data_IF_073984250620
#
_entry.id   IF_073984250620
#
_cell.length_a   1.000
_cell.length_b   1.000
_cell.length_c   1.000
_cell.angle_alpha   90.00
_cell.angle_beta   90.00
_cell.angle_gamma   90.00
#
_symmetry.space_group_name_H-M   'P 1'
#
loop_
_entity.id
_entity.type
_entity.pdbx_description
1 polymer ?
#
# COMPACT_ATOMS: atom_id res chain seq x y z
N UNK A 1 -36.07 -48.39 -3.60
CA UNK A 1 -35.25 -48.85 -3.40
C UNK A 1 -34.22 -48.13 -4.67
N UNK A 2 -33.20 -47.26 -3.93
CA UNK A 2 -32.07 -46.66 -4.88
C UNK A 2 -32.08 -45.31 -3.80
N UNK A 3 -32.25 -44.91 -2.86
CA UNK A 3 -31.34 -43.70 -1.81
C UNK A 3 -30.77 -44.02 -0.37
N UNK A 4 -29.53 -44.19 -1.08
CA UNK A 4 -28.48 -44.74 0.19
C UNK A 4 -26.93 -44.95 -0.45
N UNK A 5 -26.65 -43.30 -0.41
CA UNK A 5 -25.21 -42.96 -0.55
C UNK A 5 -24.78 -41.68 -0.65
N UNK A 6 -25.45 -40.69 0.30
CA UNK A 6 -24.59 -39.18 0.21
C UNK A 6 -24.10 -39.42 1.15
N UNK A 7 -22.62 -40.04 0.65
CA UNK A 7 -21.67 -39.85 2.14
C UNK A 7 -21.28 -38.09 2.46
N UNK A 8 -21.73 -37.85 3.72
CA UNK A 8 -21.31 -36.71 4.24
C UNK A 8 -19.70 -35.90 4.17
N UNK A 9 -19.61 -35.07 3.01
CA UNK A 9 -18.01 -34.83 3.34
C UNK A 9 -17.15 -34.57 4.08
N UNK A 10 -15.69 -34.88 3.96
CA UNK A 10 -15.42 -35.02 5.58
C UNK A 10 -14.90 -33.58 6.01
N UNK A 11 -16.28 -33.20 7.24
CA UNK A 11 -15.90 -31.77 8.27
C UNK A 11 -14.91 -31.86 8.63
N UNK A 12 -13.91 -33.12 8.77
CA UNK A 12 -12.51 -32.85 8.99
C UNK A 12 -11.47 -32.18 8.74
N UNK A 13 -11.34 -32.39 6.92
CA UNK A 13 -10.50 -31.68 6.12
C UNK A 13 -10.55 -29.89 5.92
N UNK A 14 -11.58 -29.27 6.75
CA UNK A 14 -11.75 -27.93 6.51
C UNK A 14 -11.21 -27.30 7.81
N UNK A 15 -11.21 -27.88 8.89
CA UNK A 15 -10.52 -27.91 10.52
C UNK A 15 -9.31 -27.55 10.16
N UNK A 16 -8.37 -28.56 9.67
CA UNK A 16 -6.68 -28.49 9.58
C UNK A 16 -6.85 -27.74 8.60
N UNK A 17 -7.21 -27.66 7.60
CA UNK A 17 -6.89 -26.21 6.96
C UNK A 17 -7.51 -25.35 7.37
N UNK A 18 -8.65 -24.53 8.04
CA UNK A 18 -8.45 -23.31 8.87
C UNK A 18 -7.53 -23.12 10.27
N UNK A 19 -6.63 -24.09 10.60
CA UNK A 19 -5.75 -24.02 12.06
C UNK A 19 -4.36 -23.84 10.71
N UNK A 20 -4.31 -24.53 9.70
CA UNK A 20 -3.19 -23.78 8.88
C UNK A 20 -3.21 -22.21 8.56
N UNK A 21 -4.08 -21.93 8.06
CA UNK A 21 -4.43 -20.41 7.70
C UNK A 21 -3.89 -19.99 8.65
N UNK A 22 -4.51 -20.20 9.62
CA UNK A 22 -4.89 -19.17 11.39
C UNK A 22 -3.31 -19.12 11.57
N UNK A 23 -2.60 -20.48 11.50
CA UNK A 23 -0.87 -20.55 12.40
C UNK A 23 -0.04 -19.83 11.04
N UNK A 24 -0.19 -20.11 9.26
CA UNK A 24 0.14 -19.01 8.58
C UNK A 24 0.31 -17.50 8.89
N UNK A 25 -1.02 -17.13 8.90
CA UNK A 25 -1.36 -15.68 9.26
C UNK A 25 -0.70 -15.15 10.41
N UNK A 26 -0.54 -16.16 11.43
CA UNK A 26 0.18 -15.96 13.03
C UNK A 26 1.61 -15.70 12.71
N UNK A 27 1.96 -16.80 11.70
CA UNK A 27 3.66 -16.27 11.45
C UNK A 27 4.08 -14.93 10.80
N UNK A 28 3.08 -14.71 9.53
CA UNK A 28 3.22 -13.19 8.87
C UNK A 28 2.94 -12.72 10.06
N UNK A 29 2.40 -12.54 11.15
CA UNK A 29 2.51 -11.40 12.25
C UNK A 29 3.34 -11.39 13.08
N UNK A 30 4.14 -12.75 13.23
CA UNK A 30 5.25 -12.86 14.15
C UNK A 30 6.41 -12.25 13.63
N UNK A 31 6.30 -12.17 12.33
CA UNK A 31 7.73 -12.16 11.50
C UNK A 31 8.02 -10.26 11.03
N UNK A 32 7.19 -10.09 11.04
CA UNK A 32 7.25 -8.19 11.19
C UNK A 32 8.55 -7.77 11.86
N UNK A 33 7.90 -7.93 13.16
CA UNK A 33 9.64 -7.12 14.06
C UNK A 33 10.96 -7.58 13.68
N UNK A 34 11.09 -9.18 12.49
CA UNK A 34 12.38 -9.62 12.48
C UNK A 34 13.05 -9.30 11.13
N UNK A 35 11.66 -8.97 10.01
CA UNK A 35 12.03 -8.83 8.82
C UNK A 35 13.05 -7.49 8.66
N UNK A 36 13.35 -6.66 9.09
CA UNK A 36 14.45 -5.70 8.91
C UNK A 36 15.63 -6.32 9.53
N UNK A 37 15.85 -6.31 10.58
CA UNK A 37 17.14 -6.91 10.92
C UNK A 37 17.81 -8.25 10.05
N UNK A 38 16.84 -9.11 9.36
CA UNK A 38 17.13 -10.29 8.77
C UNK A 38 17.37 -9.91 7.24
N UNK A 39 16.71 -8.90 6.62
CA UNK A 39 16.61 -8.06 5.53
C UNK A 39 17.82 -7.61 5.20
N UNK A 40 18.39 -6.56 6.24
CA UNK A 40 20.10 -5.96 6.41
C UNK A 40 21.01 -6.83 5.92
N UNK A 41 20.62 -8.00 6.56
CA UNK A 41 21.94 -9.40 6.70
C UNK A 41 21.81 -10.07 5.41
N UNK A 42 20.61 -10.24 4.95
CA UNK A 42 20.23 -10.91 3.66
C UNK A 42 20.99 -9.82 2.44
N UNK A 43 20.68 -8.88 2.74
CA UNK A 43 21.26 -7.77 1.36
C UNK A 43 22.40 -7.46 1.48
N UNK A 44 23.03 -7.76 2.74
CA UNK A 44 24.97 -7.33 2.74
C UNK A 44 25.10 -8.59 2.14
N UNK A 45 24.80 -9.42 2.16
CA UNK A 45 25.49 -10.89 1.76
C UNK A 45 24.93 -11.46 0.62
N UNK A 46 24.09 -11.05 -0.45
CA UNK A 46 23.81 -12.02 -1.76
C UNK A 46 23.46 -10.64 -2.62
N UNK A 47 22.70 -9.35 -2.12
CA UNK A 47 22.45 -8.49 -2.76
C UNK A 47 20.96 -8.50 -2.72
N UNK A 48 20.13 -7.50 -3.31
CA UNK A 48 18.80 -6.92 -3.42
C UNK A 48 18.25 -7.54 -4.77
N UNK A 49 18.69 -7.81 -5.60
CA UNK A 49 18.87 -8.50 -6.89
C UNK A 49 18.27 -10.25 -7.05
N UNK A 50 18.69 -10.27 -6.06
CA UNK A 50 18.34 -11.96 -5.83
C UNK A 50 17.00 -12.49 -5.24
N UNK A 51 16.14 -11.13 -4.54
CA UNK A 51 15.41 -11.29 -4.00
C UNK A 51 14.60 -11.62 -5.29
N UNK A 52 14.36 -10.54 -6.21
CA UNK A 52 13.37 -11.07 -7.06
C UNK A 52 13.35 -11.81 -7.57
N UNK A 53 14.81 -12.43 -8.25
CA UNK A 53 14.87 -13.52 -9.11
C UNK A 53 14.30 -14.86 -7.67
N UNK A 54 14.17 -15.22 -6.72
CA UNK A 54 13.69 -15.65 -6.06
C UNK A 54 12.41 -15.95 -6.04
N UNK A 55 11.90 -14.40 -6.06
CA UNK A 55 10.40 -14.20 -6.32
C UNK A 55 9.74 -14.88 -8.11
N UNK A 56 10.32 -14.64 -8.49
CA UNK A 56 9.93 -14.92 -9.91
C UNK A 56 10.46 -16.43 -10.19
N UNK A 57 11.04 -17.36 -9.68
CA UNK A 57 11.43 -18.91 -9.52
C UNK A 57 10.42 -19.31 -8.86
N UNK A 58 9.92 -18.50 -8.17
CA UNK A 58 8.54 -19.39 -6.98
C UNK A 58 7.25 -19.08 -7.59
N UNK A 59 7.27 -17.97 -8.34
CA UNK A 59 5.88 -17.81 -9.42
C UNK A 59 5.88 -18.53 -10.48
N UNK A 60 7.00 -18.66 -11.24
CA UNK A 60 7.42 -20.15 -12.56
C UNK A 60 7.17 -21.33 -11.88
N UNK A 61 7.39 -21.44 -10.64
CA UNK A 61 7.59 -22.92 -9.93
C UNK A 61 5.60 -22.81 -9.64
N UNK A 62 5.09 -22.34 -9.23
CA UNK A 62 3.93 -22.14 -8.71
C UNK A 62 2.74 -22.77 -9.98
N UNK A 63 3.16 -21.76 -11.45
CA UNK A 63 2.97 -21.92 -11.98
C UNK A 63 2.18 -23.02 -13.11
N UNK A 64 3.85 -24.20 -13.01
CA UNK A 64 4.39 -25.21 -13.51
C UNK A 64 3.20 -26.15 -12.81
N UNK A 65 3.33 -25.98 -11.56
CA UNK A 65 2.28 -26.76 -10.12
C UNK A 65 0.98 -27.12 -10.62
N UNK A 66 0.43 -25.78 -10.85
CA UNK A 66 -0.92 -25.03 -11.24
C UNK A 66 -1.04 -25.83 -12.48
N UNK A 67 -0.29 -26.13 -13.55
CA UNK A 67 -0.43 -26.35 -14.56
C UNK A 67 -0.67 -27.70 -14.67
N UNK A 68 0.49 -28.38 -13.78
CA UNK A 68 0.09 -30.19 -13.13
C UNK A 68 -0.63 -30.53 -13.29
N UNK A 69 -1.29 -29.78 -11.62
CA UNK A 69 -2.60 -30.62 -11.16
C UNK A 69 -3.59 -30.08 -11.99
N UNK A 70 -3.73 -29.36 -12.87
CA UNK A 70 -5.15 -29.05 -14.01
C UNK A 70 -4.92 -30.44 -14.38
N UNK A 71 -3.44 -30.42 -15.21
CA UNK A 71 -3.56 -31.81 -16.33
C UNK A 71 -3.59 -33.04 -16.08
N UNK A 72 -3.60 -33.06 -14.28
CA UNK A 72 -3.89 -34.35 -13.60
C UNK A 72 -5.31 -34.79 -12.74
N UNK A 73 -5.83 -33.50 -13.81
CA UNK A 73 -7.39 -33.58 -12.87
C UNK A 73 -9.04 -34.79 -13.80
N UNK A 74 -9.36 -34.96 -13.18
CA UNK A 74 -10.59 -35.86 -13.50
C UNK A 74 -11.27 -35.07 -15.35
N UNK A 75 -11.21 -33.28 -15.01
CA UNK A 75 -11.90 -32.73 -15.89
C UNK A 75 -10.68 -33.10 -17.48
N UNK A 76 -11.09 -32.57 -18.53
CA UNK A 76 -10.28 -32.81 -19.83
C UNK A 76 -9.68 -30.73 -19.75
N UNK A 77 -8.10 -31.08 -19.70
CA UNK A 77 -7.65 -29.70 -19.92
C UNK A 77 -7.90 -28.99 -21.02
N UNK A 78 -8.05 -28.05 -21.11
CA UNK A 78 -8.32 -27.03 -22.06
C UNK A 78 -7.27 -26.01 -22.38
N UNK A 79 -7.03 -25.56 -23.80
CA UNK A 79 -5.71 -24.44 -23.59
C UNK A 79 -5.77 -23.41 -22.97
N UNK A 80 -7.31 -23.53 -23.34
CA UNK A 80 -7.70 -22.00 -22.08
C UNK A 80 -7.56 -22.30 -20.92
N UNK A 81 -7.32 -22.87 -20.01
CA UNK A 81 -6.58 -23.36 -18.48
C UNK A 81 -5.16 -23.28 -18.67
N UNK A 82 -4.35 -23.46 -19.83
CA UNK A 82 -2.96 -23.38 -19.59
C UNK A 82 -2.90 -21.71 -19.99
N UNK A 83 -3.24 -21.15 -20.97
CA UNK A 83 -3.57 -19.71 -21.21
C UNK A 83 -3.75 -18.78 -20.13
N UNK A 84 -5.09 -19.43 -19.59
CA UNK A 84 -5.28 -18.82 -18.01
C UNK A 84 -3.90 -18.19 -17.10
N UNK A 85 -3.94 -19.33 -16.61
CA UNK A 85 -2.51 -19.97 -15.78
C UNK A 85 -1.23 -19.08 -16.38
N UNK A 86 -0.86 -18.86 -17.34
CA UNK A 86 0.16 -18.39 -17.61
C UNK A 86 -0.07 -17.07 -18.02
N UNK A 87 -1.31 -16.35 -18.06
CA UNK A 87 -1.48 -14.78 -18.23
C UNK A 87 -1.34 -14.73 -16.44
N UNK A 88 -2.17 -15.60 -15.42
CA UNK A 88 -1.82 -15.31 -14.28
C UNK A 88 -0.46 -15.09 -13.80
N UNK A 89 0.62 -16.29 -13.91
CA UNK A 89 1.77 -16.12 -14.21
C UNK A 89 2.51 -14.84 -14.41
N UNK A 90 2.40 -14.30 -15.99
CA UNK A 90 3.06 -13.37 -16.22
C UNK A 90 2.51 -11.84 -15.76
N UNK A 91 1.19 -11.78 -15.12
CA UNK A 91 0.75 -10.93 -14.43
C UNK A 91 1.81 -10.59 -12.93
N UNK A 92 1.22 -11.82 -12.16
CA UNK A 92 2.21 -12.48 -10.77
C UNK A 92 4.03 -11.52 -11.24
N UNK A 93 4.77 -12.30 -12.15
CA UNK A 93 5.88 -12.14 -12.43
C UNK A 93 5.77 -10.38 -12.79
N UNK A 94 5.28 -9.51 -13.73
CA UNK A 94 4.74 -8.41 -14.16
C UNK A 94 5.13 -7.68 -12.79
N UNK A 95 4.36 -8.08 -12.07
CA UNK A 95 3.94 -6.63 -10.47
C UNK A 95 5.39 -7.54 -9.66
N UNK A 96 6.05 -8.56 -9.69
CA UNK A 96 7.32 -8.60 -8.57
C UNK A 96 8.27 -7.94 -9.19
N UNK A 97 8.33 -7.72 -10.75
CA UNK A 97 9.29 -6.89 -11.55
C UNK A 97 9.08 -5.22 -11.06
N UNK A 98 7.92 -4.92 -11.23
CA UNK A 98 8.08 -3.63 -10.64
C UNK A 98 8.04 -3.11 -8.95
N UNK A 99 8.08 -4.33 -9.06
CA UNK A 99 8.59 -4.17 -6.92
C UNK A 99 10.10 -3.87 -7.32
N UNK A 100 10.60 -4.52 -8.07
CA UNK A 100 12.10 -4.75 -7.97
C UNK A 100 13.00 -3.70 -7.45
N UNK A 101 12.42 -1.84 -7.36
CA UNK A 101 13.05 -1.20 -6.22
C UNK A 101 12.96 -1.84 -4.90
N UNK A 102 11.85 -2.34 -4.30
CA UNK A 102 11.73 -2.74 -2.68
C UNK A 102 10.83 -4.07 -3.18
N UNK A 103 12.77 -4.87 -3.11
CA UNK A 103 12.09 -6.43 -3.59
C UNK A 103 11.76 -6.97 -2.44
N UNK A 104 11.73 -6.66 -0.90
CA UNK A 104 10.97 -7.36 -0.05
C UNK A 104 9.23 -6.92 0.29
N UNK A 105 8.91 -6.06 -0.88
CA UNK A 105 7.59 -6.01 -0.85
C UNK A 105 6.88 -7.17 -1.90
N UNK A 106 7.77 -7.95 -3.09
CA UNK A 106 7.10 -8.57 -3.83
C UNK A 106 7.53 -9.89 -3.17
N UNK A 107 8.06 -10.27 -1.87
CA UNK A 107 7.67 -11.50 -1.35
C UNK A 107 6.53 -11.56 -0.35
N UNK A 108 5.77 -10.31 -0.46
CA UNK A 108 4.08 -10.67 0.18
C UNK A 108 3.25 -10.83 -0.98
N UNK A 109 3.44 -11.42 -2.30
CA UNK A 109 2.82 -11.79 -3.31
C UNK A 109 3.26 -13.14 -3.18
N UNK A 110 4.08 -14.15 -2.50
CA UNK A 110 3.69 -14.96 -2.51
C UNK A 110 3.15 -15.82 -1.10
N UNK A 111 3.80 -15.09 0.16
CA UNK A 111 2.96 -15.36 1.26
C UNK A 111 1.77 -14.74 1.50
N UNK A 112 1.47 -13.73 0.90
CA UNK A 112 -0.36 -13.84 0.69
C UNK A 112 -0.86 -14.74 -0.23
N UNK A 113 -0.31 -15.25 -1.36
CA UNK A 113 -0.56 -16.07 -2.53
C UNK A 113 -0.72 -17.86 -2.05
N UNK A 114 0.55 -17.92 -0.57
CA UNK A 114 0.36 -19.56 0.38
C UNK A 114 -1.18 -18.74 1.08
N UNK A 115 -1.16 -17.94 1.68
CA UNK A 115 -2.54 -17.81 2.67
C UNK A 115 -4.05 -17.97 1.63
N UNK A 116 -3.57 -17.06 0.47
CA UNK A 116 -4.99 -17.61 -0.03
C UNK A 116 -5.38 -18.99 -0.72
N UNK A 117 -4.58 -19.67 -0.77
CA UNK A 117 -4.75 -21.05 -1.05
C UNK A 117 -5.03 -22.39 0.27
N UNK A 118 -4.35 -21.59 1.28
CA UNK A 118 -4.59 -21.75 2.53
C UNK A 118 -6.50 -21.75 3.07
N UNK A 119 -6.89 -20.08 3.00
CA UNK A 119 -8.08 -19.66 2.93
C UNK A 119 -9.26 -20.76 2.33
N UNK A 120 -8.92 -20.46 0.63
CA UNK A 120 -9.72 -21.63 0.13
C UNK A 120 -10.17 -22.98 0.54
N UNK A 121 -9.18 -23.42 0.95
CA UNK A 121 -8.76 -25.02 1.13
C UNK A 121 -10.04 -24.94 2.76
N UNK A 122 -9.89 -23.61 3.83
CA UNK A 122 -11.01 -23.65 4.57
C UNK A 122 -12.17 -23.47 4.38
N UNK A 123 -12.08 -22.40 3.59
CA UNK A 123 -13.70 -21.92 3.19
C UNK A 123 -14.40 -22.61 2.32
N UNK A 124 -13.96 -23.61 1.26
CA UNK A 124 -14.24 -24.39 0.03
C UNK A 124 -15.37 -25.24 0.43
N UNK A 125 -16.82 -25.32 0.73
CA UNK A 125 -18.04 -25.80 0.50
C UNK A 125 -17.88 -26.71 -0.61
N UNK A 126 -18.93 -27.89 0.25
CA UNK A 126 -18.55 -29.15 -0.91
C UNK A 126 -19.00 -28.82 -2.24
N UNK A 127 -19.91 -28.01 -2.72
CA UNK A 127 -20.24 -27.32 -4.13
C UNK A 127 -19.99 -25.71 -3.99
N UNK A 128 -18.79 -25.36 -4.31
CA UNK A 128 -18.14 -23.93 -4.39
C UNK A 128 -18.96 -22.93 -5.63
N UNK A 129 -19.46 -21.96 -5.15
CA UNK A 129 -19.63 -20.93 -5.73
C UNK A 129 -18.46 -19.90 -5.58
N UNK A 130 -18.69 -18.82 -7.01
CA UNK A 130 -17.74 -17.27 -7.55
C UNK A 130 -17.48 -16.84 -5.70
N UNK A 131 -18.27 -16.59 -4.94
CA UNK A 131 -18.34 -15.80 -4.09
C UNK A 131 -17.74 -16.59 -3.43
N UNK A 132 -17.22 -17.34 -3.15
CA UNK A 132 -16.11 -18.36 -1.81
C UNK A 132 -14.85 -17.62 -2.27
N UNK A 133 -14.58 -17.16 -3.49
CA UNK A 133 -13.02 -16.95 -4.33
C UNK A 133 -13.16 -15.48 -3.48
N UNK A 134 -14.21 -14.70 -4.07
CA UNK A 134 -14.34 -13.29 -3.50
C UNK A 134 -13.88 -13.15 -1.94
N UNK A 135 -14.52 -14.28 -1.10
CA UNK A 135 -14.55 -14.27 0.78
C UNK A 135 -12.89 -14.73 0.67
N UNK A 136 -12.46 -15.59 -0.03
CA UNK A 136 -10.90 -15.56 -0.09
C UNK A 136 -9.79 -14.31 -0.27
N UNK A 137 -10.27 -13.23 -1.00
CA UNK A 137 -9.93 -12.52 -1.36
C UNK A 137 -9.74 -11.13 0.10
N UNK A 138 -11.40 -11.10 0.20
CA UNK A 138 -11.37 -10.32 0.98
C UNK A 138 -11.51 -11.03 2.37
N UNK A 139 -11.00 -11.52 2.68
CA UNK A 139 -10.67 -12.08 4.09
C UNK A 139 -8.72 -12.08 4.11
N UNK A 140 -8.18 -12.44 2.90
CA UNK A 140 -6.88 -12.29 2.48
C UNK A 140 -6.22 -10.59 2.81
N UNK A 141 -7.32 -9.93 2.11
CA UNK A 141 -7.09 -8.42 2.03
C UNK A 141 -7.04 -8.03 3.66
N UNK A 142 -7.99 -8.20 3.96
CA UNK A 142 -8.38 -8.18 5.68
C UNK A 142 -7.05 -8.12 6.87
N UNK A 143 -6.48 -9.50 6.54
CA UNK A 143 -5.37 -10.42 7.25
C UNK A 143 -4.48 -9.09 6.54
N UNK A 144 -4.27 -8.49 5.26
CA UNK A 144 -3.17 -7.72 5.25
C UNK A 144 -3.45 -6.39 5.60
N UNK A 145 -4.66 -6.04 6.17
CA UNK A 145 -4.62 -4.54 6.65
C UNK A 145 -4.41 -4.47 7.74
N UNK A 146 -4.38 -5.71 8.81
CA UNK A 146 -4.10 -6.07 10.17
C UNK A 146 -2.76 -6.43 10.18
N UNK A 147 -1.75 -6.88 9.07
CA UNK A 147 -0.38 -6.84 8.80
C UNK A 147 0.03 -5.62 8.91
N UNK A 148 -0.46 -4.62 8.06
CA UNK A 148 -0.04 -3.13 8.17
C UNK A 148 -0.52 -2.33 9.85
N UNK A 149 -1.66 -2.69 10.27
CA UNK A 149 -1.59 -2.00 11.52
C UNK A 149 -0.74 -2.77 11.97
N UNK A 150 -0.18 -4.01 12.48
CA UNK A 150 0.72 -4.09 13.28
C UNK A 150 2.11 -3.92 13.15
N UNK A 151 2.73 -3.55 11.39
CA UNK A 151 3.66 -2.87 10.89
C UNK A 151 4.00 -1.19 11.60
N UNK A 152 2.65 -0.83 11.65
CA UNK A 152 2.37 0.69 12.43
C UNK A 152 3.09 0.86 13.29
N UNK A 153 2.38 -0.33 13.98
CA UNK A 153 2.94 -0.04 15.89
C UNK A 153 4.14 -0.64 16.23
N UNK A 154 5.02 -1.02 14.97
CA UNK A 154 6.54 -1.47 15.17
C UNK A 154 7.28 -0.58 14.94
N UNK A 155 8.22 0.31 15.76
CA UNK A 155 8.95 1.30 15.28
C UNK A 155 9.62 1.04 13.86
N UNK A 156 9.73 2.31 13.44
CA UNK A 156 10.74 2.26 11.79
C UNK A 156 9.65 2.25 11.01
N UNK A 157 8.35 1.45 10.87
CA UNK A 157 7.76 0.74 10.18
C UNK A 157 6.58 1.45 9.62
N UNK A 158 5.82 1.48 8.50
CA UNK A 158 5.15 2.65 8.40
C UNK A 158 3.85 1.63 7.44
N UNK A 159 2.67 1.86 8.04
CA UNK A 159 1.37 1.81 6.98
C UNK A 159 1.67 2.16 5.73
N UNK A 160 1.41 1.05 5.00
CA UNK A 160 1.05 2.17 3.54
C UNK A 160 -0.04 1.04 2.41
N UNK A 161 -1.09 1.54 1.72
CA UNK A 161 -2.39 1.92 1.13
C UNK A 161 -1.79 -0.15 0.39
N UNK A 162 -0.55 0.84 -0.76
CA UNK A 162 -0.06 0.04 -1.31
C UNK A 162 0.11 -1.46 -0.99
N UNK A 163 1.02 -1.65 0.24
CA UNK A 163 1.33 -2.87 0.87
C UNK A 163 -0.11 -4.06 0.86
N UNK A 164 -1.30 -3.14 1.39
CA UNK A 164 -2.75 -3.73 1.21
C UNK A 164 -2.91 -4.03 -0.21
N UNK A 165 -2.44 -3.14 -1.24
CA UNK A 165 -3.29 -3.44 -2.36
C UNK A 165 -2.37 -4.72 -2.93
N UNK A 166 -1.21 -4.87 -2.45
CA UNK A 166 -0.20 -5.80 -2.87
C UNK A 166 -0.54 -6.94 -2.60
N UNK A 167 -0.85 -7.06 -1.16
CA UNK A 167 -1.89 -8.14 -0.43
C UNK A 167 -2.64 -8.67 -1.00
N UNK A 168 -4.12 -7.59 -1.20
CA UNK A 168 -4.75 -7.72 -1.72
C UNK A 168 -5.20 -8.99 -3.76
N UNK A 169 -4.01 -7.97 -4.23
CA UNK A 169 -3.63 -8.23 -5.55
C UNK A 169 -3.13 -9.87 -5.49
N UNK A 170 -2.53 -10.13 -4.32
CA UNK A 170 -1.91 -11.39 -4.35
C UNK A 170 -3.08 -12.88 -4.36
N UNK A 171 -3.66 -12.58 -3.29
CA UNK A 171 -5.06 -13.22 -2.85
C UNK A 171 -6.36 -13.15 -4.34
N UNK A 172 -6.30 -12.31 -5.24
CA UNK A 172 -7.30 -12.40 -5.97
C UNK A 172 -6.00 -12.79 -7.30
N UNK A 173 -5.17 -13.08 -7.53
CA UNK A 173 -4.65 -13.25 -8.73
C UNK A 173 -4.54 -15.28 -8.23
N UNK A 174 -4.64 -15.56 -6.98
CA UNK A 174 -4.26 -17.11 -6.48
C UNK A 174 -5.82 -17.34 -6.18
N UNK A 175 -6.61 -16.71 -6.49
CA UNK A 175 -8.37 -16.57 -6.07
C UNK A 175 -8.28 -17.17 -7.75
N UNK A 176 -7.87 -16.43 -8.67
CA UNK A 176 -8.11 -16.35 -9.77
C UNK A 176 -7.76 -17.76 -10.36
N UNK A 177 -6.57 -18.12 -10.24
CA UNK A 177 -5.86 -19.44 -10.44
C UNK A 177 -6.42 -20.89 -9.96
N UNK A 178 -6.71 -20.19 -8.43
CA UNK A 178 -7.84 -21.84 -7.92
C UNK A 178 -8.94 -22.07 -8.57
N UNK A 179 -9.73 -20.69 -8.78
CA UNK A 179 -11.32 -20.97 -10.00
C UNK A 179 -10.79 -22.30 -10.91
N UNK A 180 -9.88 -22.18 -11.92
CA UNK A 180 -9.11 -22.99 -12.91
C UNK A 180 -8.80 -24.24 -12.33
N UNK A 181 -7.83 -24.55 -11.25
CA UNK A 181 -7.33 -25.78 -10.51
C UNK A 181 -8.78 -26.52 -10.45
N UNK A 182 -9.53 -25.69 -9.04
CA UNK A 182 -10.54 -26.70 -8.64
C UNK A 182 -11.31 -27.08 -9.67
N UNK A 183 -12.09 -28.67 -9.31
CA UNK A 183 -12.79 -29.27 -10.76
C UNK A 183 -14.21 -28.94 -10.86
N UNK A 184 -14.64 -28.15 -9.74
CA UNK A 184 -16.16 -27.71 -9.55
C UNK A 184 -16.69 -29.00 -9.06
N UNK A 185 -18.00 -28.93 -9.23
CA UNK A 185 -18.53 -28.33 -9.21
C UNK A 185 -19.16 -27.20 -9.40
N UNK A 186 -18.90 -26.06 -9.86
CA UNK A 186 -19.25 -24.78 -9.47
C UNK A 186 -20.49 -23.89 -9.98
N UNK A 187 -21.04 -23.76 -8.61
CA UNK A 187 -22.71 -23.61 -9.01
C UNK A 187 -22.78 -22.05 -9.45
N UNK A 188 -23.50 -21.35 -10.06
CA UNK A 188 -24.10 -19.71 -10.54
C UNK A 188 -24.25 -19.15 -9.19
N UNK A 189 -24.13 -18.18 -8.61
CA UNK A 189 -23.85 -17.69 -7.36
C UNK A 189 -25.55 -17.08 -7.33
N UNK A 190 -25.98 -18.51 -6.43
CA UNK A 190 -27.65 -17.93 -5.83
C UNK A 190 -27.20 -16.79 -4.14
N UNK A 191 -28.08 -16.50 -4.16
CA UNK A 191 -28.37 -16.29 -2.35
C UNK A 191 -27.21 -17.30 -1.68
N UNK A 192 -26.31 -17.53 -1.71
CA UNK A 192 -25.75 -18.73 -0.39
C UNK A 192 -24.53 -18.27 0.61
N UNK A 193 -25.04 -18.99 1.60
CA UNK A 193 -24.27 -18.91 2.73
C UNK A 193 -22.49 -17.84 2.13
N UNK A 194 -22.02 -18.42 1.03
CA UNK A 194 -20.76 -17.78 0.60
C UNK A 194 -20.32 -16.27 0.03
N UNK A 195 -22.16 -16.11 -0.41
CA UNK A 195 -22.32 -14.65 -0.42
C UNK A 195 -22.76 -13.62 0.55
N UNK A 196 -23.17 -14.18 2.15
CA UNK A 196 -23.61 -13.75 2.53
C UNK A 196 -21.73 -13.60 3.23
N UNK A 197 -20.90 -14.47 3.19
CA UNK A 197 -19.43 -14.54 4.41
C UNK A 197 -18.80 -13.16 3.45
N UNK A 198 -18.94 -13.22 2.27
CA UNK A 198 -18.30 -12.28 1.12
C UNK A 198 -19.24 -11.13 1.57
N UNK A 199 -20.34 -10.41 1.79
CA UNK A 199 -20.55 -9.02 2.05
C UNK A 199 -20.79 -8.85 3.53
N UNK A 200 -20.11 -9.68 4.61
CA UNK A 200 -20.07 -9.52 5.85
C UNK A 200 -18.23 -9.40 5.78
N UNK A 201 -17.37 -9.95 5.04
CA UNK A 201 -16.06 -9.85 4.78
C UNK A 201 -15.74 -8.03 4.35
N UNK A 202 -16.53 -8.04 2.98
CA UNK A 202 -16.59 -6.67 3.10
C UNK A 202 -17.20 -5.62 3.69
N UNK A 203 -17.61 -5.69 4.48
CA UNK A 203 -18.60 -5.10 5.53
C UNK A 203 -17.21 -4.36 6.65
N UNK A 204 -16.85 -5.81 6.90
CA UNK A 204 -15.61 -5.92 8.01
C UNK A 204 -14.57 -5.17 7.49
N UNK A 205 -13.97 -5.24 6.10
CA UNK A 205 -13.02 -4.22 5.77
C UNK A 205 -12.97 -3.17 5.11
N UNK A 206 -14.31 -2.47 5.80
CA UNK A 206 -15.01 -1.04 4.95
C UNK A 206 -14.82 -0.17 6.44
N UNK A 207 -15.13 -1.54 7.63
CA UNK A 207 -14.85 -0.79 8.82
C UNK A 207 -13.72 -0.45 9.20
N UNK A 208 -12.79 -1.64 9.33
CA UNK A 208 -11.31 -1.58 9.37
C UNK A 208 -10.28 -0.34 8.67
N UNK A 209 -10.81 0.22 7.21
CA UNK A 209 -10.45 0.71 6.29
C UNK A 209 -10.55 2.28 7.26
N UNK A 210 -12.00 2.10 7.21
CA UNK A 210 -12.67 3.74 8.01
C UNK A 210 -12.10 4.04 9.09
N UNK A 211 -11.30 2.99 10.40
CA UNK A 211 -10.83 3.01 11.06
C UNK A 211 -9.42 3.71 11.05
N UNK A 212 -8.55 2.73 10.14
CA UNK A 212 -7.65 3.58 9.98
C UNK A 212 -7.25 4.87 9.17
N UNK A 213 -8.09 5.43 8.23
CA UNK A 213 -8.54 6.53 7.56
C UNK A 213 -8.55 7.40 8.40
N UNK A 214 -9.29 7.14 9.65
CA UNK A 214 -9.70 7.49 10.76
C UNK A 214 -8.81 7.82 11.95
N UNK A 215 -7.49 7.24 11.76
CA UNK A 215 -6.63 6.92 12.64
C UNK A 215 -5.19 8.50 11.87
N UNK A 216 -5.88 9.50 11.88
CA UNK A 216 -4.78 10.50 11.96
C UNK A 216 -3.86 11.07 13.05
N UNK A 217 -2.60 11.57 12.49
CA UNK A 217 -1.59 12.00 13.65
C UNK A 217 -2.08 12.81 14.85
N UNK A 218 -3.17 13.82 15.24
CA UNK A 218 -3.92 14.36 16.14
C UNK A 218 -4.59 13.44 17.01
N UNK A 219 -5.28 12.61 16.49
CA UNK A 219 -5.83 11.40 17.29
C UNK A 219 -5.00 10.77 17.68
N UNK A 220 -3.61 10.01 17.07
CA UNK A 220 -2.92 9.28 17.63
C UNK A 220 -2.17 9.83 18.54
N UNK A 221 -2.17 11.04 18.62
CA UNK A 221 -1.56 11.80 20.02
C UNK A 221 -2.31 11.86 21.11
N UNK A 222 -3.47 12.09 20.87
CA UNK A 222 -4.87 11.98 21.91
C UNK A 222 -4.78 11.38 22.49
N UNK A 223 -5.10 9.78 21.88
CA UNK A 223 -4.82 8.48 22.40
C UNK A 223 -3.81 8.18 23.43
N UNK A 224 -2.71 8.89 22.97
CA UNK A 224 -1.32 8.14 22.98
C UNK A 224 -0.78 8.63 24.55
N UNK A 225 -1.39 9.92 24.85
CA UNK A 225 -1.14 10.41 26.20
C UNK A 225 -2.27 10.11 27.08
N UNK A 226 -3.03 9.43 26.97
CA UNK A 226 -4.59 9.05 27.64
C UNK A 226 -4.37 7.83 27.85
N UNK A 227 -3.71 6.72 27.06
CA UNK A 227 -3.67 5.41 27.27
C UNK A 227 -2.25 4.33 27.62
N UNK A 228 -1.70 4.42 28.80
CA UNK A 228 -0.57 3.65 29.47
C UNK A 228 0.39 2.83 28.42
N UNK A 229 1.43 2.83 27.97
CA UNK A 229 1.87 1.67 26.54
C UNK A 229 1.74 2.10 25.26
N UNK A 230 1.06 3.30 24.80
CA UNK A 230 1.09 3.95 23.79
C UNK A 230 1.88 4.87 23.03
N UNK A 231 2.69 5.80 24.11
CA UNK A 231 3.31 6.56 23.96
C UNK A 231 4.37 6.35 22.97
N UNK A 232 4.95 5.14 22.43
CA UNK A 232 5.36 5.09 21.47
C UNK A 232 4.78 5.66 20.26
N UNK A 233 4.16 5.65 19.85
CA UNK A 233 2.91 5.52 18.87
C UNK A 233 2.84 7.23 18.61
N UNK A 234 2.79 8.19 19.41
CA UNK A 234 3.05 9.26 19.30
C UNK A 234 3.96 9.88 18.41
N UNK A 235 5.02 9.21 18.29
CA UNK A 235 6.73 9.82 17.80
C UNK A 235 5.92 9.72 15.93
N UNK A 236 6.82 11.12 15.66
CA UNK A 236 5.84 11.38 14.54
C UNK A 236 6.26 10.81 13.47
N UNK A 237 7.10 9.97 12.78
CA UNK A 237 7.34 8.97 12.01
C UNK A 237 6.31 7.96 11.34
N UNK A 238 5.29 7.64 11.87
CA UNK A 238 4.41 6.56 11.95
C UNK A 238 3.21 7.47 11.82
N UNK A 239 2.62 8.29 11.01
CA UNK A 239 1.32 8.73 10.51
C UNK A 239 0.44 7.37 9.74
N UNK A 240 -0.45 6.79 10.12
CA UNK A 240 -1.50 5.61 9.71
C UNK A 240 -1.99 6.73 8.28
N UNK A 241 -3.07 8.10 8.64
CA UNK A 241 -3.35 8.02 7.45
C UNK A 241 -3.35 10.20 7.80
N UNK A 242 -3.05 10.96 6.79
CA UNK A 242 -2.55 12.08 6.63
C UNK A 242 -3.61 12.76 5.36
N UNK A 243 -3.95 13.74 5.95
CA UNK A 243 -4.42 14.91 4.71
C UNK A 243 -4.34 16.20 4.78
N UNK A 244 -4.49 16.70 3.27
CA UNK A 244 -4.06 17.79 2.94
C UNK A 244 -4.75 18.35 2.27
N UNK A 245 -3.84 19.33 1.20
CA UNK A 245 -4.31 20.18 0.39
C UNK A 245 -3.53 20.01 -0.65
N UNK A 246 -4.13 20.18 -2.16
CA UNK A 246 -3.26 20.26 -3.76
C UNK A 246 -3.21 21.59 -4.12
N UNK A 247 -1.97 21.66 -4.42
CA UNK A 247 -1.99 23.73 -4.32
C UNK A 247 -1.81 22.59 -5.73
N UNK A 248 -2.40 23.90 -6.92
CA UNK A 248 -1.64 24.26 -8.45
C UNK A 248 -1.11 25.41 -8.00
N UNK A 249 0.16 25.75 -9.04
CA UNK A 249 0.88 26.69 -9.02
C UNK A 249 1.33 26.64 -10.41
N UNK A 250 0.65 27.97 -10.60
CA UNK A 250 0.47 28.68 -12.21
C UNK A 250 1.86 29.00 -12.97
N UNK A 251 2.44 27.76 -13.92
CA UNK A 251 3.99 28.19 -14.44
C UNK A 251 4.65 27.59 -13.89
N UNK A 252 4.92 26.71 -12.64
CA UNK A 252 5.27 25.60 -11.81
C UNK A 252 4.87 24.37 -12.01
N UNK A 253 3.43 24.13 -11.47
CA UNK A 253 3.48 22.82 -11.50
C UNK A 253 1.83 22.62 -9.94
N UNK A 254 2.06 21.34 -9.65
CA UNK A 254 1.29 21.05 -8.53
C UNK A 254 2.27 20.66 -6.86
N UNK A 255 1.76 20.72 -5.95
CA UNK A 255 2.73 20.05 -4.52
C UNK A 255 1.26 19.60 -3.86
N UNK A 256 1.78 19.20 -2.79
CA UNK A 256 0.69 18.47 -1.76
C UNK A 256 1.31 19.30 -0.91
N UNK A 257 0.44 19.69 0.62
CA UNK A 257 0.66 20.16 1.82
C UNK A 257 -0.18 19.93 3.19
N UNK A 258 0.07 19.96 3.86
CA UNK A 258 -0.88 19.79 4.95
C UNK A 258 -1.48 21.21 5.34
N UNK A 259 -0.85 22.35 4.73
CA UNK A 259 -1.29 23.78 4.62
C UNK A 259 -2.02 24.41 3.63
N UNK A 260 -2.93 25.01 3.85
CA UNK A 260 -3.66 26.11 2.95
C UNK A 260 -2.40 26.62 2.36
N UNK A 261 -2.43 27.55 0.83
CA UNK A 261 -1.88 28.49 0.49
C UNK A 261 -1.97 29.22 1.65
N UNK A 262 -3.07 29.86 1.85
CA UNK A 262 -2.94 31.24 2.42
C UNK A 262 -2.47 31.02 4.33
N UNK A 263 -2.12 29.85 4.79
CA UNK A 263 -1.43 29.33 5.96
C UNK A 263 -0.05 29.22 5.65
N UNK A 264 0.73 29.17 4.63
CA UNK A 264 1.98 28.67 3.95
C UNK A 264 2.24 30.04 4.40
N UNK A 265 1.72 30.91 3.20
CA UNK A 265 2.31 32.53 3.05
C UNK A 265 2.29 33.24 4.55
N UNK A 266 1.07 33.06 5.22
CA UNK A 266 1.16 34.05 6.46
C UNK A 266 2.16 32.86 7.28
N UNK A 267 2.80 32.10 7.30
CA UNK A 267 3.90 31.79 8.23
C UNK A 267 5.29 32.32 7.65
N UNK A 268 5.56 31.88 6.20
CA UNK A 268 6.36 32.60 5.23
C UNK A 268 6.33 33.89 5.96
N UNK A 269 5.53 34.67 5.71
CA UNK A 269 5.65 36.09 6.02
C UNK A 269 6.19 36.36 7.95
N UNK A 270 5.41 35.35 8.63
CA UNK A 270 5.50 35.77 10.15
C UNK A 270 6.59 35.08 11.21
N UNK A 271 6.82 33.88 10.40
CA UNK A 271 8.45 32.80 10.98
C UNK A 271 9.31 33.00 10.00
N UNK A 272 9.59 33.49 8.95
CA UNK A 272 10.64 32.97 7.92
C UNK A 272 12.15 34.14 8.63
N UNK A 273 12.39 34.43 9.22
CA UNK A 273 13.69 34.33 10.18
C UNK A 273 13.72 33.18 11.15
N UNK A 274 12.81 33.25 11.89
CA UNK A 274 13.15 31.62 12.67
C UNK A 274 13.42 30.94 11.64
N UNK A 275 12.65 29.70 11.13
CA UNK A 275 12.59 29.05 10.30
C UNK A 275 14.39 29.06 9.56
N UNK A 276 14.47 29.94 8.93
CA UNK A 276 15.39 30.34 8.07
C UNK A 276 17.04 29.99 9.58
N UNK A 277 16.73 30.59 10.36
CA UNK A 277 17.49 29.85 11.21
C UNK A 277 17.77 28.59 12.32
N UNK A 278 16.22 28.24 11.69
CA UNK A 278 16.62 26.70 12.20
C UNK A 278 17.30 26.05 11.03
N UNK A 279 17.16 25.80 9.74
CA UNK A 279 17.43 25.14 8.40
C UNK A 279 18.49 25.76 8.95
N UNK A 280 19.59 26.50 8.41
CA UNK A 280 20.86 26.84 8.51
C UNK A 280 21.77 26.00 9.81
N UNK A 281 20.83 25.34 10.85
CA UNK A 281 21.57 24.36 11.67
C UNK A 281 22.10 23.13 11.67
N UNK A 282 21.11 23.15 9.95
CA UNK A 282 20.99 21.77 9.43
C UNK A 282 21.63 22.11 8.01
N UNK A 283 22.72 22.03 7.71
CA UNK A 283 23.33 22.18 6.17
C UNK A 283 23.08 20.77 5.78
N UNK A 284 23.75 20.66 4.36
CA UNK A 284 24.12 19.96 3.65
C UNK A 284 24.43 18.49 4.05
N UNK A 285 23.61 17.63 4.34
CA UNK A 285 24.00 16.29 4.86
C UNK A 285 23.51 16.00 6.08
N UNK A 286 23.34 16.76 7.07
CA UNK A 286 22.25 16.86 8.06
C UNK A 286 20.63 16.33 7.74
N UNK A 287 19.87 16.08 6.89
CA UNK A 287 18.91 15.62 6.88
C UNK A 287 18.26 14.83 7.82
N UNK A 288 18.87 13.74 7.52
CA UNK A 288 18.37 12.91 8.87
C UNK A 288 18.61 13.19 10.15
N UNK A 289 19.38 13.57 10.42
CA UNK A 289 19.33 14.66 11.51
C UNK A 289 17.72 15.61 11.88
N UNK A 290 17.81 16.29 10.86
CA UNK A 290 16.64 17.07 10.91
C UNK A 290 15.61 16.41 11.22
N UNK A 291 15.22 15.44 10.17
CA UNK A 291 13.98 14.40 10.73
C UNK A 291 14.03 13.60 12.23
N UNK A 292 14.94 13.68 13.01
CA UNK A 292 14.90 13.30 14.31
C UNK A 292 14.21 14.17 15.01
N UNK A 293 14.60 15.64 14.77
CA UNK A 293 14.62 16.79 15.36
C UNK A 293 13.41 17.25 15.33
N UNK A 294 13.11 17.22 14.81
CA UNK A 294 11.93 17.76 13.69
C UNK A 294 10.98 16.85 12.88
N UNK A 295 9.23 17.01 13.58
CA UNK A 295 8.27 16.33 13.37
C UNK A 295 7.11 17.32 12.07
N UNK A 296 7.00 16.65 11.33
CA UNK A 296 5.62 17.35 10.53
C UNK A 296 4.74 17.76 10.82
N UNK A 297 4.65 17.15 12.36
CA UNK A 297 2.84 17.11 12.73
C UNK A 297 3.31 18.45 13.73
N UNK A 298 4.70 18.39 14.62
CA UNK A 298 4.99 19.78 15.22
C UNK A 298 5.35 20.72 14.50
N UNK A 299 5.64 20.82 13.32
CA UNK A 299 5.80 22.19 12.88
C UNK A 299 6.00 21.67 11.01
N UNK A 300 5.04 21.53 10.81
CA UNK A 300 4.28 21.36 9.61
C UNK A 300 5.04 22.12 8.35
N UNK A 301 5.28 23.68 8.55
CA UNK A 301 6.18 24.73 7.70
C UNK A 301 6.90 24.36 7.69
N UNK A 302 8.19 23.96 8.52
CA UNK A 302 9.31 23.82 8.61
C UNK A 302 10.05 22.34 8.14
N UNK A 303 9.21 21.58 8.59
CA UNK A 303 9.29 20.56 7.90
C UNK A 303 9.22 20.21 6.26
N UNK A 304 7.93 20.86 5.78
CA UNK A 304 7.74 20.89 4.39
C UNK A 304 8.60 21.86 3.36
N UNK A 305 9.72 23.05 3.96
CA UNK A 305 10.57 23.75 3.61
C UNK A 305 11.51 23.04 3.47
N UNK A 306 11.68 22.44 4.47
CA UNK A 306 13.11 21.11 4.56
C UNK A 306 12.63 20.15 3.45
N UNK A 307 12.34 19.78 3.20
CA UNK A 307 11.80 18.46 2.44
C UNK A 307 11.70 18.89 0.81
N UNK A 308 11.48 19.90 0.62
CA UNK A 308 11.38 20.66 -0.83
C UNK A 308 12.76 21.11 -1.19
N UNK A 309 13.37 22.00 -0.38
CA UNK A 309 14.98 22.01 -0.24
C UNK A 309 15.82 20.94 -0.44
N UNK A 310 15.67 19.38 0.34
CA UNK A 310 16.37 18.46 0.25
C UNK A 310 16.12 17.66 -1.09
N UNK A 311 14.77 17.53 -1.61
CA UNK A 311 14.26 17.32 -3.08
C UNK A 311 15.01 18.59 -4.06
N UNK A 312 15.50 19.21 -4.34
CA UNK A 312 16.39 20.26 -4.61
C UNK A 312 17.18 19.78 -4.97
N UNK A 313 17.91 19.52 -3.65
CA UNK A 313 19.63 19.65 -3.13
C UNK A 313 19.86 18.23 -3.98
N UNK A 314 19.03 17.15 -3.97
CA UNK A 314 19.73 15.96 -4.05
C UNK A 314 19.44 16.08 -5.53
N UNK A 315 18.20 16.22 -6.13
CA UNK A 315 18.29 16.34 -7.52
C UNK A 315 19.52 17.15 -8.37
N UNK A 316 20.01 18.34 -7.68
CA UNK A 316 21.45 18.53 -7.93
C UNK A 316 22.53 17.83 -8.06
N UNK A 317 22.39 17.18 -7.12
CA UNK A 317 23.64 16.31 -6.91
C UNK A 317 23.60 15.20 -7.90
N UNK A 318 22.19 14.57 -8.36
CA UNK A 318 22.12 13.84 -8.98
C UNK A 318 22.83 14.11 -10.65
N UNK A 319 22.06 15.10 -10.69
CA UNK A 319 22.58 16.04 -12.44
C UNK A 319 23.77 15.85 -11.92
N UNK A 320 24.76 16.15 -11.10
CA UNK A 320 26.08 15.95 -11.52
C UNK A 320 26.72 14.60 -11.91
N UNK A 321 25.95 13.59 -11.32
CA UNK A 321 26.45 12.38 -11.89
C UNK A 321 25.72 11.78 -13.06
N UNK A 322 25.13 12.48 -13.93
CA UNK A 322 24.07 11.85 -14.62
C UNK A 322 24.41 12.32 -16.19
N UNK A 323 24.76 11.86 -16.69
CA UNK A 323 25.85 11.65 -18.58
C UNK A 323 25.18 12.79 -18.91
N UNK A 324 25.92 14.13 -19.54
CA UNK A 324 25.50 15.19 -20.37
C UNK A 324 24.70 15.31 -21.26
N UNK A 325 23.70 15.96 -21.60
CA UNK A 325 22.60 15.73 -22.37
C UNK A 325 21.89 14.67 -22.64
N UNK A 326 21.82 13.86 -21.53
CA UNK A 326 20.50 12.56 -21.44
C UNK A 326 19.54 12.89 -20.82
N UNK A 327 18.50 12.15 -21.09
CA UNK A 327 17.10 12.62 -21.06
C UNK A 327 16.71 12.46 -19.17
N UNK A 328 17.72 11.48 -18.43
CA UNK A 328 17.62 11.58 -16.80
C UNK A 328 17.99 13.20 -16.54
N UNK A 329 19.74 13.29 -17.08
CA UNK A 329 19.68 15.16 -16.77
C UNK A 329 18.97 16.23 -16.82
N UNK A 330 17.68 16.14 -18.31
CA UNK A 330 16.95 16.93 -18.45
C UNK A 330 15.83 16.58 -17.35
N UNK A 331 15.79 15.74 -16.56
CA UNK A 331 14.78 15.35 -15.85
C UNK A 331 15.30 15.58 -14.79
N UNK A 332 16.08 15.31 -14.38
CA UNK A 332 16.77 15.86 -12.39
C UNK A 332 17.03 17.36 -12.93
N UNK A 333 17.45 17.83 -13.74
CA UNK A 333 17.30 19.58 -14.01
C UNK A 333 15.63 20.00 -14.00
N UNK A 334 15.16 19.56 -14.87
CA UNK A 334 13.67 19.76 -14.74
C UNK A 334 12.82 20.06 -13.03
N UNK A 335 13.41 18.89 -12.58
CA UNK A 335 12.67 18.45 -11.12
C UNK A 335 13.64 19.90 -9.96
N UNK A 336 14.87 19.89 -9.93
CA UNK A 336 15.83 20.64 -9.40
C UNK A 336 15.15 22.06 -9.46
N UNK A 337 14.96 21.98 -10.97
CA UNK A 337 14.56 23.80 -10.77
C UNK A 337 12.81 24.61 -10.64
N UNK A 338 12.05 23.06 -10.49
CA UNK A 338 10.43 23.35 -10.21
C UNK A 338 10.78 23.42 -8.92
N UNK A 339 11.20 22.63 -8.05
CA UNK A 339 11.29 22.57 -6.74
C UNK A 339 11.75 24.10 -6.27
N UNK A 340 13.30 24.74 -6.84
CA UNK A 340 13.52 25.94 -6.51
C UNK A 340 12.41 26.88 -6.87
N UNK A 341 11.32 26.91 -8.14
CA UNK A 341 10.85 28.39 -8.44
C UNK A 341 9.54 27.64 -7.04
N UNK A 342 9.32 26.46 -6.31
CA UNK A 342 8.71 26.61 -5.87
C UNK A 342 8.27 27.03 -4.25
N UNK A 343 10.14 26.94 -3.91
CA UNK A 343 10.34 27.47 -2.56
C UNK A 343 10.40 28.81 -2.43
N UNK A 344 10.83 29.58 -4.15
CA UNK A 344 10.91 31.14 -3.80
C UNK A 344 9.49 31.65 -3.99
N UNK A 345 8.28 30.67 -4.43
CA UNK A 345 7.29 31.04 -4.48
C UNK A 345 6.27 30.48 -3.22
N UNK A 346 6.31 30.07 -2.28
CA UNK A 346 5.52 29.37 -1.38
C UNK A 346 6.61 29.75 -0.06
N UNK A 347 7.94 29.61 -0.17
CA UNK A 347 9.00 30.04 0.91
C UNK A 347 9.85 30.47 1.07
N UNK A 348 9.38 32.26 0.04
CA UNK A 348 10.21 33.02 -0.42
C UNK A 348 10.90 34.05 0.58
N UNK A 349 9.78 34.48 1.39
CA UNK A 349 11.10 35.42 2.81
C UNK A 349 11.92 33.98 3.59
N UNK A 350 11.71 33.29 3.66
CA UNK A 350 12.20 32.47 4.67
C UNK A 350 13.64 31.28 3.82
N UNK A 351 13.34 31.21 2.63
CA UNK A 351 14.54 30.99 1.70
C UNK A 351 15.39 32.17 1.46
N UNK A 352 14.85 33.71 1.44
CA UNK A 352 15.71 34.76 1.10
C UNK A 352 16.83 35.18 2.64
N UNK A 353 16.18 34.50 3.81
CA UNK A 353 16.77 34.58 4.76
C UNK A 353 17.50 33.62 5.12
N UNK A 354 17.73 32.62 4.37
CA UNK A 354 18.49 31.67 5.02
C UNK A 354 19.48 31.15 4.28
N UNK A 355 20.56 30.50 4.58
CA UNK A 355 21.98 29.67 3.42
C UNK A 355 21.67 29.10 2.54
N UNK A 356 20.08 28.85 2.51
CA UNK A 356 20.47 27.76 1.20
C UNK A 356 19.65 28.38 -0.17
N UNK A 357 19.71 29.78 -0.56
CA UNK A 357 19.38 30.04 -1.65
C UNK A 357 20.19 29.75 -3.04
N UNK A 358 19.79 29.39 -3.71
CA UNK A 358 20.30 28.86 -4.83
C UNK A 358 21.54 29.65 -5.57
N UNK A 359 22.45 29.33 -5.85
CA UNK A 359 24.06 30.11 -6.56
C UNK A 359 23.61 30.97 -8.09
N UNK A 360 23.57 31.65 -8.61
CA UNK A 360 23.02 32.55 -9.66
C UNK A 360 23.93 31.26 -10.91
N UNK A 361 25.06 31.28 -10.80
CA UNK A 361 25.40 29.73 -11.69
C UNK A 361 24.39 28.43 -11.76
N UNK A 362 24.06 28.48 -10.83
CA UNK A 362 23.72 26.74 -10.57
C UNK A 362 22.46 26.61 -10.96
N UNK A 363 21.49 28.18 -10.74
CA UNK A 363 20.01 28.83 -11.33
C UNK A 363 19.94 29.04 -12.92
N UNK A 364 21.31 29.27 -13.62
CA UNK A 364 21.22 29.27 -15.16
C UNK A 364 21.55 28.04 -15.71
N UNK A 365 22.58 27.06 -15.25
CA UNK A 365 22.75 26.07 -15.10
C UNK A 365 21.36 25.34 -15.29
N UNK A 366 20.46 25.41 -14.64
CA UNK A 366 19.62 24.68 -14.53
C UNK A 366 18.42 24.97 -15.63
N UNK A 367 18.33 26.36 -15.59
CA UNK A 367 17.37 27.34 -16.94
C UNK A 367 18.11 26.48 -17.58
N UNK A 368 19.00 25.91 -18.55
CA UNK A 368 19.39 25.66 -19.60
C UNK A 368 19.26 24.35 -20.02
N UNK A 369 18.53 23.60 -19.03
CA UNK A 369 19.00 21.95 -19.12
C UNK A 369 17.11 21.41 -19.01
N UNK A 370 16.59 22.61 -18.22
CA UNK A 370 15.14 22.46 -18.10
C UNK A 370 14.28 21.85 -19.33
N UNK A 371 13.14 21.18 -18.81
CA UNK A 371 12.14 21.05 -20.02
C UNK A 371 10.98 21.53 -19.87
N UNK A 372 10.59 22.78 -20.63
CA UNK A 372 9.25 23.60 -20.10
C UNK A 372 7.58 23.15 -20.41
N UNK A 373 8.25 21.77 -21.31
CA UNK A 373 6.90 20.76 -21.71
C UNK A 373 6.45 20.00 -20.55
N UNK A 374 7.79 19.43 -19.72
CA UNK A 374 7.45 18.31 -18.60
C UNK A 374 6.57 19.11 -17.21
N UNK A 375 5.31 17.99 -17.33
CA UNK A 375 4.70 18.12 -15.93
C UNK A 375 5.31 18.07 -14.97
N UNK A 376 4.92 18.80 -13.86
CA UNK A 376 5.74 18.78 -12.39
C UNK A 376 4.38 18.25 -11.70
N UNK A 377 4.85 17.15 -10.44
CA UNK A 377 4.54 17.25 -9.32
C UNK A 377 5.04 16.81 -8.26
N UNK A 378 5.66 17.81 -7.26
CA UNK A 378 6.60 17.16 -6.47
C UNK A 378 6.08 15.96 -5.44
N UNK A 379 7.21 15.50 -5.70
CA UNK A 379 6.74 14.14 -4.29
C UNK A 379 6.40 14.58 -3.33
N UNK A 380 7.11 15.81 -2.97
CA UNK A 380 7.16 16.06 -1.23
C UNK A 380 5.60 15.92 -0.65
N UNK A 381 5.19 15.07 0.53
CA UNK A 381 4.29 14.94 1.07
C UNK A 381 3.17 14.19 -0.12
N UNK A 382 3.53 12.98 -1.19
CA UNK A 382 3.01 12.70 -2.26
C UNK A 382 1.83 11.54 -1.76
N UNK A 383 2.28 11.29 0.25
CA UNK A 383 1.59 10.30 0.56
C UNK A 383 0.19 10.96 1.33
N UNK A 384 -0.30 12.27 1.24
CA UNK A 384 -1.43 13.02 1.59
C UNK A 384 -2.31 12.77 1.11
N UNK A 385 -3.37 12.49 1.76
CA UNK A 385 -4.73 12.61 0.85
C UNK A 385 -5.54 13.68 1.07
N UNK A 386 -5.61 14.23 -0.70
CA UNK A 386 -5.90 15.18 -1.09
C UNK A 386 -6.95 15.55 -1.60
N UNK A 387 -7.50 14.47 -2.45
CA UNK A 387 -8.46 14.25 -3.17
C UNK A 387 -10.05 14.28 -2.50
N UNK A 388 -10.16 14.18 -1.47
CA UNK A 388 -11.27 13.88 -0.34
C UNK A 388 -10.98 14.37 1.14
N UNK A 389 -12.13 15.01 1.70
CA UNK A 389 -11.75 15.48 2.87
C UNK A 389 -12.06 14.40 3.82
N UNK A 390 -11.54 13.74 5.34
CA UNK A 390 -11.44 12.86 5.80
C UNK A 390 -13.06 12.35 6.44
N UNK A 391 -14.01 13.78 6.89
CA UNK A 391 -15.10 13.03 6.93
C UNK A 391 -16.32 12.82 6.43
N UNK A 392 -15.87 13.54 4.93
CA UNK A 392 -16.81 13.05 3.76
C UNK A 392 -16.52 11.19 3.42
N UNK A 393 -15.40 10.98 3.35
CA UNK A 393 -14.70 9.80 3.44
C UNK A 393 -14.92 9.01 4.03
N UNK A 394 -14.75 8.98 5.42
CA UNK A 394 -15.72 8.25 6.65
C UNK A 394 -16.69 7.85 6.71
N UNK A 395 -17.78 8.64 6.24
CA UNK A 395 -19.01 9.26 6.12
C UNK A 395 -19.34 7.97 5.22
N UNK A 396 -19.36 8.37 3.72
CA UNK A 396 -19.59 7.20 2.48
C UNK A 396 -18.84 6.00 2.92
N UNK A 397 -17.34 5.36 3.65
CA UNK A 397 -16.97 4.00 4.19
C UNK A 397 -18.11 3.78 4.84
N UNK A 398 -18.85 4.55 6.05
CA UNK A 398 -19.57 3.84 6.91
C UNK A 398 -21.30 3.94 6.13
N UNK A 399 -21.46 4.50 5.34
CA UNK A 399 -22.61 4.28 4.58
C UNK A 399 -22.79 2.75 3.94
N UNK A 400 -21.22 2.70 2.90
CA UNK A 400 -21.25 1.70 2.19
C UNK A 400 -21.55 0.26 2.95
N UNK A 401 -20.62 0.31 4.55
CA UNK A 401 -20.58 -0.37 5.33
C UNK A 401 -21.76 -0.57 5.85
N UNK A 402 -22.75 -0.17 6.02
CA UNK A 402 -24.48 -0.40 6.54
C UNK A 402 -25.24 -0.95 5.33
N UNK A 403 -24.97 -0.59 4.43
CA UNK A 403 -25.44 -0.72 3.11
C UNK A 403 -25.26 -2.31 2.58
N UNK A 404 -23.46 -2.83 2.67
CA UNK A 404 -23.65 -4.22 2.66
C UNK A 404 -24.21 -5.25 3.60
N UNK A 405 -24.48 -4.56 5.26
CA UNK A 405 -24.49 -5.68 6.26
C UNK A 405 -26.14 -5.53 6.11
N UNK A 406 -26.97 -4.75 5.21
CA UNK A 406 -28.42 -4.18 5.13
C UNK A 406 -28.34 -5.75 3.65
N UNK A 407 -28.04 -5.70 2.63
CA UNK A 407 -28.04 -6.71 1.88
C UNK A 407 -27.83 -8.09 2.54
N UNK A 408 -26.56 -8.22 3.22
CA UNK A 408 -26.66 -9.84 3.99
C UNK A 408 -27.95 -9.86 4.81
N UNK A 409 -28.64 -9.02 5.29
CA UNK A 409 -29.79 -9.57 6.34
C UNK A 409 -31.24 -9.97 5.00
N UNK A 410 -31.18 -9.00 4.06
CA UNK A 410 -32.08 -9.77 2.71
C UNK A 410 -32.06 -10.99 2.29
N UNK A 411 -30.44 -11.09 1.99
CA UNK A 411 -30.14 -12.72 1.53
C UNK A 411 -30.18 -14.11 2.88
N UNK A 412 -29.87 -13.44 3.81
CA UNK A 412 -30.13 -14.20 4.65
C UNK A 412 -31.79 -14.68 5.26
N UNK A 413 -32.51 -13.53 5.04
CA UNK A 413 -33.93 -13.85 4.99
C UNK A 413 -34.60 -14.68 3.40
N UNK A 414 -33.89 -14.72 2.82
CA UNK A 414 -34.80 -15.32 1.57
C UNK A 414 -34.80 -16.78 2.02
N UNK A 415 -35.87 -17.68 2.58
CA UNK A 415 -36.11 -18.88 2.80
C UNK A 415 -35.60 -19.64 1.78
N UNK A 416 -34.79 -21.06 1.75
CA UNK A 416 -34.57 -21.60 0.89
C UNK A 416 -35.70 -22.65 0.62
N UNK A 417 -36.01 -21.96 -0.84
CA UNK A 417 -37.34 -22.51 -1.46
C UNK A 417 -37.16 -23.82 -1.67
N UNK A 418 -35.90 -24.37 -1.80
CA UNK A 418 -35.38 -25.61 -1.97
C UNK A 418 -35.39 -26.96 -0.30
N UNK A 419 -36.28 -26.40 0.51
CA UNK A 419 -36.81 -27.11 1.57
C UNK A 419 -38.38 -27.45 1.60
N UNK A 420 -39.16 -26.79 0.90
CA UNK A 420 -40.05 -26.75 1.14
C UNK A 420 -40.95 -27.47 -0.23
N UNK A 421 -40.53 -27.97 -0.99
CA UNK A 421 -40.81 -28.63 -2.06
C UNK A 421 -39.50 -29.90 -2.37
#
# INVERSE_FOLDING_TARGET
MGDSDRHPAPRRRTGRAAIAAAAWAALLYASIPLVRPVQQRLFSAIGSAWIIVMVLVAVAAAVAIAVFLVRRSQRPTSPFDIVWLAAIGTIAAAIAWHLRERPEESVHLLQFGVLAVLLFRALRPAEPDVAILLSVVLLGTLVGTVDEIIQWIVPGRFWDLRDVAVNAGACALTSAALWRIDPGPWRHPLPSPSVSLAVRLAAALLLLLTLCLANTPERVAWYSERVPGLGLLARADNAMAEYGYRHRLPGIGEMQSRLTLADLEEQDRTRAGEVAALLDRYPEGSYARFLRDHSEIGDPFLYEARVHLFSRDVHLRDLRAAPAGSAAARELATIALREQQLLERVFGNTLARSSFNLKPQRRQLLEQLYDPGRPFVSASAAHLITAIGERPLRILLLAAAAALLAIDAVVRRRPTREAAA
#
